data_IF_304171354950
#
_entry.id   IF_304171354950
#
_cell.length_a   1.000
_cell.length_b   1.000
_cell.length_c   1.000
_cell.angle_alpha   90.00
_cell.angle_beta   90.00
_cell.angle_gamma   90.00
#
_symmetry.space_group_name_H-M   'P 1'
#
loop_
_entity.id
_entity.type
_entity.pdbx_description
1 polymer ?
#
# COMPACT_ATOMS: atom_id res chain seq x y z
N UNK A 1 -6.98 13.20 -11.09
CA UNK A 1 -7.34 13.00 -10.12
C UNK A 1 -6.03 13.54 -9.60
N UNK A 2 -6.07 14.58 -8.95
CA UNK A 2 -4.77 15.31 -8.32
C UNK A 2 -4.13 14.22 -7.55
N UNK A 3 -2.63 13.58 -7.70
CA UNK A 3 -1.76 12.62 -6.93
C UNK A 3 -1.76 13.20 -5.80
N UNK A 4 -2.34 12.91 -4.44
CA UNK A 4 -2.25 13.62 -2.86
C UNK A 4 -0.64 12.70 -2.90
N UNK A 5 -0.58 11.43 -2.82
CA UNK A 5 0.25 11.00 -2.67
C UNK A 5 1.15 10.13 -3.25
N UNK A 6 2.83 10.08 -3.11
CA UNK A 6 3.64 9.23 -3.71
C UNK A 6 3.39 7.90 -4.74
N UNK A 7 3.31 7.72 -5.82
CA UNK A 7 2.94 6.57 -6.56
C UNK A 7 3.15 4.87 -5.74
N UNK A 8 3.80 5.08 -4.71
CA UNK A 8 4.40 4.05 -3.60
C UNK A 8 2.85 3.51 -2.54
N UNK A 9 2.18 4.60 -2.63
CA UNK A 9 0.43 4.58 -2.01
C UNK A 9 -0.32 4.22 -3.10
N UNK A 10 -1.19 3.19 -2.66
CA UNK A 10 -2.72 2.97 -2.62
C UNK A 10 -3.67 3.74 -2.27
N UNK A 11 -4.15 4.62 -3.41
CA UNK A 11 -5.24 5.59 -3.30
C UNK A 11 -6.32 4.59 -2.85
N UNK A 12 -7.61 5.12 -1.88
CA UNK A 12 -8.55 4.47 -1.17
C UNK A 12 -9.84 5.60 -2.23
N UNK A 13 -11.07 4.52 -1.53
CA UNK A 13 -12.49 5.22 -1.54
C UNK A 13 -12.38 6.09 -0.89
N UNK A 14 -11.93 7.01 -0.13
CA UNK A 14 -11.87 8.26 0.61
C UNK A 14 -10.73 9.28 -0.07
N UNK A 15 -10.63 10.20 -0.24
CA UNK A 15 -10.03 11.08 -0.52
C UNK A 15 -8.94 11.76 0.66
N UNK A 16 -7.89 11.73 0.19
CA UNK A 16 -6.41 12.19 1.50
C UNK A 16 -6.52 11.10 2.16
N UNK A 17 -7.24 9.87 2.05
CA UNK A 17 -6.52 8.34 2.72
C UNK A 17 -5.98 7.19 1.89
N UNK A 18 -4.73 7.04 2.13
CA UNK A 18 -4.12 6.03 1.33
C UNK A 18 -4.14 5.27 2.48
N UNK A 19 -3.40 3.67 1.31
CA UNK A 19 -2.93 2.68 2.15
C UNK A 19 -1.85 2.27 1.56
N UNK A 20 -0.58 1.67 2.34
CA UNK A 20 0.86 1.52 2.52
C UNK A 20 0.93 0.01 2.40
N UNK A 21 1.56 -0.46 1.18
CA UNK A 21 1.80 -2.05 1.37
C UNK A 21 3.30 -2.27 2.36
N UNK A 22 3.13 -3.17 3.37
CA UNK A 22 4.50 -3.39 4.05
C UNK A 22 4.75 -5.00 3.98
N UNK A 23 5.94 -5.33 3.68
CA UNK A 23 6.72 -6.61 3.74
C UNK A 23 7.50 -6.68 5.12
N UNK A 24 7.19 -7.64 6.44
CA UNK A 24 8.32 -8.05 7.34
C UNK A 24 8.22 -6.11 8.22
N UNK A 25 6.91 -4.93 8.46
CA UNK A 25 7.24 -4.18 8.79
C UNK A 25 7.89 -2.83 7.74
N UNK A 26 8.55 -3.20 6.60
CA UNK A 26 9.26 -2.40 5.56
C UNK A 26 8.35 -2.00 4.79
N UNK A 27 8.18 -0.36 4.25
CA UNK A 27 7.70 0.02 3.13
C UNK A 27 7.85 -0.90 1.88
N UNK A 28 7.16 -1.76 0.89
CA UNK A 28 7.25 -2.38 -0.04
C UNK A 28 6.66 -1.44 -1.13
N UNK A 29 7.31 -0.42 -1.89
CA UNK A 29 6.56 0.34 -2.80
C UNK A 29 5.84 -0.60 -3.98
N UNK A 30 5.47 0.17 -4.62
CA UNK A 30 4.57 -0.34 -5.72
C UNK A 30 5.11 -0.71 -6.56
N UNK A 31 5.27 -1.65 -7.72
CA UNK A 31 5.87 -1.97 -8.73
C UNK A 31 6.91 -2.44 -8.49
N UNK A 32 7.48 -2.76 -7.44
CA UNK A 32 8.84 -3.17 -7.04
C UNK A 32 8.49 -4.79 -6.82
N UNK A 33 9.44 -5.61 -7.34
CA UNK A 33 10.00 -7.08 -6.94
C UNK A 33 10.54 -7.06 -5.30
N UNK A 34 9.81 -7.82 -4.57
CA UNK A 34 10.51 -8.44 -3.66
C UNK A 34 10.83 -9.76 -3.68
N UNK A 35 11.95 -10.20 -3.57
CA UNK A 35 12.35 -11.10 -3.72
C UNK A 35 12.80 -12.30 -2.14
N UNK A 36 12.28 -13.15 -2.33
CA UNK A 36 11.86 -14.10 -0.70
C UNK A 36 12.57 -15.87 -1.40
N UNK A 37 12.90 -16.40 -0.01
CA UNK A 37 13.07 -17.74 -0.08
C UNK A 37 11.68 -18.45 0.09
N UNK A 38 11.11 -19.89 -0.42
CA UNK A 38 10.24 -20.54 0.00
C UNK A 38 11.04 -21.35 1.15
N UNK A 39 10.56 -21.83 2.53
CA UNK A 39 9.35 -21.03 3.06
C UNK A 39 9.19 -19.71 4.01
N UNK A 40 10.75 -19.33 4.11
CA UNK A 40 10.94 -17.65 4.56
C UNK A 40 9.75 -16.62 3.94
N UNK A 41 8.83 -16.73 3.70
CA UNK A 41 7.61 -16.04 2.91
C UNK A 41 7.18 -14.42 3.75
N UNK A 42 7.46 -13.14 3.44
CA UNK A 42 7.06 -12.42 3.65
C UNK A 42 5.99 -12.17 4.26
N UNK A 43 5.84 -11.27 5.36
CA UNK A 43 4.43 -11.08 6.22
C UNK A 43 3.75 -9.70 5.50
N UNK A 44 3.04 -9.55 4.66
CA UNK A 44 2.35 -8.46 4.03
C UNK A 44 1.23 -8.04 5.43
N UNK A 45 1.64 -6.52 5.07
CA UNK A 45 0.23 -5.47 6.04
C UNK A 45 0.30 -4.44 5.12
N UNK A 46 -1.00 -3.88 5.24
CA UNK A 46 -1.61 -2.84 4.73
C UNK A 46 -1.63 -1.61 5.58
N UNK A 47 -1.31 -0.81 5.89
CA UNK A 47 -1.13 0.35 6.68
C UNK A 47 -1.91 1.59 6.68
N UNK A 48 -3.09 2.14 7.12
CA UNK A 48 -3.46 3.25 6.63
C UNK A 48 -2.50 4.50 6.53
N UNK A 49 -2.39 5.31 5.52
CA UNK A 49 -1.68 6.76 5.68
C UNK A 49 -2.69 8.34 5.20
N UNK A 50 -2.28 8.67 5.84
CA UNK A 50 -3.20 10.08 5.49
C UNK A 50 -2.00 11.15 5.27
N UNK A 51 -2.97 12.16 4.33
CA UNK A 51 -2.22 13.07 3.36
C UNK A 51 -1.79 14.44 4.32
N UNK A 52 -0.53 14.62 4.02
CA UNK A 52 -0.10 16.14 5.26
C UNK A 52 -1.18 17.48 5.09
N UNK A 53 -1.46 17.65 6.17
CA UNK A 53 -2.13 18.57 6.63
C UNK A 53 -3.95 18.61 6.09
N UNK A 54 -4.28 17.44 6.08
CA UNK A 54 -5.82 17.20 5.41
C UNK A 54 -6.37 16.71 6.26
N UNK A 55 -7.87 16.47 6.40
CA UNK A 55 -8.68 16.27 7.10
C UNK A 55 -9.46 15.06 6.59
N UNK A 56 -9.47 13.98 6.95
CA UNK A 56 -10.56 12.85 6.46
C UNK A 56 -11.79 12.85 7.44
N UNK A 57 -12.39 12.31 6.27
CA UNK A 57 -14.06 12.15 6.39
C UNK A 57 -14.10 10.35 7.35
N UNK A 58 -14.58 10.27 8.51
CA UNK A 58 -15.09 9.56 8.63
C UNK A 58 -15.45 8.22 7.51
N UNK A 59 -15.60 7.21 8.03
CA UNK A 59 -16.75 6.13 7.35
C UNK A 59 -15.55 5.05 6.39
N UNK A 60 -16.05 3.84 6.21
CA UNK A 60 -15.74 2.86 5.17
C UNK A 60 -15.32 2.98 4.41
N UNK A 61 -13.99 2.26 3.60
CA UNK A 61 -13.12 3.22 2.51
C UNK A 61 -12.87 1.04 2.29
N UNK A 62 -12.25 1.22 0.64
CA UNK A 62 -11.71 0.31 0.18
C UNK A 62 -10.80 0.66 -0.93
N UNK A 63 -9.50 0.04 -1.10
CA UNK A 63 -8.94 0.34 -1.78
C UNK A 63 -8.32 -1.26 -2.31
N UNK A 64 -8.15 -1.26 -4.10
CA UNK A 64 -7.35 -2.54 -4.53
C UNK A 64 -5.78 -2.63 -5.03
N UNK A 65 -5.08 -3.95 -5.21
CA UNK A 65 -3.83 -3.87 -5.81
C UNK A 65 -3.96 -5.49 -6.47
N UNK A 66 -2.93 -5.58 -7.48
CA UNK A 66 -3.04 -7.10 -7.63
C UNK A 66 -1.50 -7.25 -7.45
N UNK A 67 -1.14 -8.80 -7.14
CA UNK A 67 0.01 -8.87 -6.30
C UNK A 67 0.53 -10.11 -7.60
N UNK A 68 1.90 -9.71 -7.67
CA UNK A 68 2.43 -10.52 -8.37
C UNK A 68 3.87 -11.73 -7.89
N UNK A 69 3.42 -12.88 -8.18
CA UNK A 69 4.13 -13.71 -7.57
C UNK A 69 5.11 -14.74 -8.62
N UNK A 70 6.46 -14.45 -9.18
CA UNK A 70 7.57 -15.42 -9.78
C UNK A 70 8.16 -15.95 -9.66
N UNK A 71 8.26 -17.31 -10.35
CA UNK A 71 9.68 -17.88 -9.34
C UNK A 71 11.17 -17.95 -10.23
N UNK A 72 12.21 -17.95 -9.43
CA UNK A 72 13.33 -17.50 -9.96
C UNK A 72 14.14 -18.65 -9.50
#
# INVERSE_FOLDING_TARGET
MAQVFDASVLGTSITNLGLELRSDGVKLPMNTWLNFTNPARPVLTATPVKATDSTLSGGTFTAATTLLVDYQ
#
